data_IF_833801312459
#
_entry.id   IF_833801312459
#
_cell.length_a   1.000
_cell.length_b   1.000
_cell.length_c   1.000
_cell.angle_alpha   90.00
_cell.angle_beta   90.00
_cell.angle_gamma   90.00
#
_symmetry.space_group_name_H-M   'P 1'
#
loop_
_entity.id
_entity.type
_entity.pdbx_description
1 polymer ?
#
# COMPACT_ATOMS: atom_id res chain seq x y z
N UNK A 1 12.67 11.40 -1.61
CA UNK A 1 11.95 11.93 -3.14
C UNK A 1 11.07 12.65 -2.97
N UNK A 2 10.07 12.52 -1.96
CA UNK A 2 8.95 13.60 -1.50
C UNK A 2 9.09 14.31 -0.92
N UNK A 3 9.95 14.51 0.31
CA UNK A 3 10.49 15.09 1.35
C UNK A 3 11.46 16.27 0.55
N UNK A 4 12.00 15.95 -0.70
CA UNK A 4 12.95 17.19 -1.26
C UNK A 4 12.34 17.69 -2.91
N UNK A 5 10.91 16.85 -2.86
CA UNK A 5 10.67 17.53 -4.23
C UNK A 5 10.93 16.56 -5.64
N UNK A 6 11.60 15.54 -5.22
CA UNK A 6 12.29 15.13 -6.80
C UNK A 6 11.34 13.90 -6.87
N UNK A 7 11.42 13.56 -8.35
CA UNK A 7 11.09 12.91 -9.96
C UNK A 7 11.75 11.38 -9.77
N UNK A 8 11.23 10.82 -10.00
CA UNK A 8 12.14 9.26 -10.22
C UNK A 8 13.41 9.52 -11.18
N UNK A 9 12.87 10.38 -12.67
CA UNK A 9 13.43 10.45 -13.69
C UNK A 9 14.84 12.04 -12.61
N UNK A 10 14.34 12.32 -11.92
CA UNK A 10 15.20 13.41 -11.33
C UNK A 10 16.27 12.59 -10.48
N UNK A 11 16.07 11.66 -9.70
CA UNK A 11 16.70 10.41 -9.00
C UNK A 11 17.66 9.25 -9.96
N UNK A 12 17.50 9.56 -10.94
CA UNK A 12 18.05 8.32 -11.86
C UNK A 12 19.15 9.47 -12.66
N UNK A 13 18.68 10.30 -12.90
CA UNK A 13 19.86 11.11 -13.46
C UNK A 13 20.94 11.85 -12.17
N UNK A 14 19.99 12.41 -11.13
CA UNK A 14 21.48 12.94 -9.71
C UNK A 14 22.16 11.50 -9.39
N UNK A 15 21.38 10.60 -9.73
CA UNK A 15 22.74 9.39 -8.85
C UNK A 15 23.61 8.50 -10.07
N UNK A 16 22.97 8.70 -11.33
CA UNK A 16 23.62 8.02 -12.63
C UNK A 16 23.64 6.41 -12.34
N UNK A 17 22.52 5.90 -11.58
CA UNK A 17 22.39 4.64 -11.85
C UNK A 17 21.10 4.12 -12.80
N UNK A 18 21.25 2.92 -12.99
CA UNK A 18 20.52 2.51 -13.82
C UNK A 18 18.47 2.52 -13.06
N UNK A 19 17.50 3.17 -14.22
CA UNK A 19 16.66 3.22 -14.00
C UNK A 19 15.68 1.93 -13.44
N UNK A 20 16.10 0.94 -13.99
CA UNK A 20 15.65 -0.28 -13.92
C UNK A 20 16.23 -0.70 -12.73
N UNK A 21 17.54 -0.95 -12.10
CA UNK A 21 17.94 -0.46 -10.61
C UNK A 21 17.16 0.18 -9.68
N UNK A 22 17.18 1.66 -9.37
CA UNK A 22 16.23 2.24 -8.81
C UNK A 22 15.22 1.68 -8.54
N UNK A 23 14.01 1.41 -9.69
CA UNK A 23 12.70 0.69 -9.81
C UNK A 23 12.96 -0.70 -8.74
N UNK A 24 13.89 -0.83 -8.75
CA UNK A 24 13.81 -2.47 -7.68
C UNK A 24 14.03 -1.96 -6.63
N UNK A 25 14.79 -0.89 -6.32
CA UNK A 25 14.92 -0.55 -4.55
C UNK A 25 13.77 -0.29 -4.58
N UNK A 26 13.27 0.86 -5.07
CA UNK A 26 11.72 1.56 -4.72
C UNK A 26 10.97 0.99 -4.23
N UNK A 27 10.61 -0.56 -5.01
CA UNK A 27 9.65 -1.42 -5.23
C UNK A 27 9.96 -2.28 -4.11
N UNK A 28 11.08 -2.65 -3.26
CA UNK A 28 11.25 -3.48 -2.34
C UNK A 28 12.01 -4.56 -3.09
N UNK A 29 11.91 -4.84 -3.85
CA UNK A 29 12.60 -6.35 -4.64
C UNK A 29 13.90 -6.38 -4.51
N UNK A 30 14.63 -5.55 -5.02
CA UNK A 30 15.99 -5.52 -4.74
C UNK A 30 16.40 -4.73 -3.53
N UNK A 31 16.99 -5.69 -3.12
CA UNK A 31 18.41 -5.02 -1.66
C UNK A 31 19.27 -4.43 -2.48
N UNK A 32 19.44 -3.34 -2.36
CA UNK A 32 20.47 -2.35 -2.54
C UNK A 32 22.24 -2.72 -2.00
N UNK A 33 23.17 -3.25 -2.87
CA UNK A 33 24.65 -3.32 -1.96
C UNK A 33 25.19 -1.88 -1.35
N UNK A 34 26.02 -1.84 -0.38
CA UNK A 34 26.34 -0.83 0.24
C UNK A 34 26.78 0.66 -0.76
N UNK A 35 27.49 0.06 -1.74
CA UNK A 35 28.31 1.19 -2.73
C UNK A 35 27.00 2.19 -3.72
N UNK A 36 26.01 1.28 -4.06
CA UNK A 36 24.22 1.72 -4.25
C UNK A 36 23.61 2.86 -3.34
N UNK A 37 23.56 2.42 -2.34
CA UNK A 37 22.99 3.24 -0.97
C UNK A 37 24.63 4.93 -0.94
N UNK A 38 25.11 4.48 -0.42
CA UNK A 38 25.82 5.55 -0.75
C UNK A 38 25.72 6.36 -2.00
N UNK A 39 25.75 6.16 -3.21
CA UNK A 39 25.60 6.82 -4.60
C UNK A 39 24.23 7.31 -4.46
N UNK A 40 23.38 6.87 -3.34
CA UNK A 40 21.65 7.10 -3.46
C UNK A 40 22.13 8.51 -2.69
N UNK A 41 22.52 8.63 -1.48
CA UNK A 41 22.46 8.91 0.29
C UNK A 41 23.64 10.56 -1.13
N UNK A 42 24.67 10.43 -1.73
CA UNK A 42 25.70 11.30 -2.18
C UNK A 42 24.26 12.22 -3.26
N UNK A 43 23.79 11.35 -4.52
CA UNK A 43 22.84 12.15 -5.10
C UNK A 43 21.52 12.95 -4.33
N UNK A 44 21.32 12.68 -2.91
CA UNK A 44 20.33 13.14 -2.60
C UNK A 44 20.51 14.10 -1.69
N UNK A 45 21.79 14.20 -1.21
CA UNK A 45 22.65 15.20 -0.32
C UNK A 45 22.07 15.00 1.25
N UNK A 46 22.02 13.54 1.79
CA UNK A 46 21.54 12.83 2.88
C UNK A 46 22.87 11.96 3.39
N UNK A 47 22.78 12.09 4.83
CA UNK A 47 23.85 10.93 5.02
C UNK A 47 22.94 9.32 4.62
N UNK A 48 24.33 8.60 4.88
CA UNK A 48 23.60 7.01 4.29
C UNK A 48 22.69 6.24 4.97
N UNK A 49 23.22 6.82 6.52
CA UNK A 49 22.37 6.28 8.10
C UNK A 49 20.88 7.14 7.57
N UNK A 50 20.37 8.06 7.00
CA UNK A 50 19.46 8.66 7.17
C UNK A 50 18.21 7.93 6.04
N UNK A 51 18.47 7.33 5.11
CA UNK A 51 17.97 6.30 4.20
C UNK A 51 17.63 5.15 5.14
N UNK A 52 18.17 5.09 6.06
CA UNK A 52 17.73 3.85 7.23
C UNK A 52 17.13 4.25 7.93
N UNK A 53 16.53 5.38 9.03
CA UNK A 53 16.13 5.92 9.53
C UNK A 53 15.07 5.79 9.04
N UNK A 54 14.05 5.78 10.12
CA UNK A 54 12.66 6.11 10.09
C UNK A 54 12.29 7.45 10.39
N UNK A 55 11.80 8.23 9.67
CA UNK A 55 11.15 9.79 9.66
C UNK A 55 11.32 10.11 11.11
N UNK A 56 12.61 10.53 11.23
CA UNK A 56 12.65 11.14 13.07
C UNK A 56 11.45 12.32 13.17
N UNK A 57 10.47 12.22 14.17
CA UNK A 57 9.63 12.75 14.33
C UNK A 57 8.42 13.02 13.63
N UNK A 58 7.96 12.38 12.78
CA UNK A 58 6.60 11.70 11.54
C UNK A 58 6.17 10.42 12.44
N UNK A 59 5.37 10.35 12.32
CA UNK A 59 4.58 9.44 12.00
C UNK A 59 4.05 8.16 11.03
N UNK A 60 4.26 7.36 10.94
CA UNK A 60 4.19 6.51 9.52
C UNK A 60 2.99 7.52 8.79
N UNK A 61 1.56 7.72 9.28
CA UNK A 61 0.47 8.54 9.28
C UNK A 61 1.15 10.18 8.63
N UNK A 62 1.75 10.81 8.96
CA UNK A 62 2.37 11.98 8.86
C UNK A 62 3.10 12.24 7.75
N UNK A 63 3.94 10.53 7.59
CA UNK A 63 4.34 10.62 6.33
C UNK A 63 4.08 10.61 4.92
N UNK A 64 2.92 9.06 5.20
CA UNK A 64 1.61 9.22 4.15
C UNK A 64 1.29 10.00 3.63
N UNK A 65 0.65 11.00 4.76
CA UNK A 65 -0.12 12.32 4.38
C UNK A 65 1.13 13.36 3.65
N UNK A 66 1.87 13.25 4.01
CA UNK A 66 2.93 14.16 3.16
C UNK A 66 3.26 13.65 2.26
N UNK A 67 3.65 12.39 1.51
CA UNK A 67 3.92 11.83 0.41
C UNK A 67 2.82 11.72 -0.47
N UNK A 68 1.72 12.05 -0.20
CA UNK A 68 0.62 11.70 -1.12
C UNK A 68 -0.02 12.37 -1.36
N UNK A 69 -0.18 14.00 -1.39
CA UNK A 69 -1.06 14.95 -1.99
C UNK A 69 -2.39 14.80 -2.67
N UNK A 70 -2.46 13.81 -3.26
CA UNK A 70 -3.99 13.69 -4.08
C UNK A 70 -4.70 12.96 -3.17
N UNK A 71 -4.46 12.23 -2.42
CA UNK A 71 -5.69 11.47 -1.12
C UNK A 71 -5.98 13.03 -0.95
N UNK A 72 -5.32 13.96 0.08
CA UNK A 72 -5.79 15.06 0.89
C UNK A 72 -6.49 16.08 -0.27
N UNK A 73 -6.13 16.29 -1.64
CA UNK A 73 -6.83 16.84 -2.56
C UNK A 73 -8.25 16.79 -2.88
N UNK A 74 -8.43 14.81 -3.16
CA UNK A 74 -9.68 14.37 -3.19
C UNK A 74 -10.72 14.65 -2.16
N UNK A 75 -10.01 14.06 -0.70
CA UNK A 75 -10.66 14.60 0.12
C UNK A 75 -11.21 16.33 0.52
N UNK A 76 -10.79 17.03 0.36
CA UNK A 76 -11.16 18.36 0.31
C UNK A 76 -11.95 18.30 -1.48
N UNK A 77 -12.06 17.36 -1.91
CA UNK A 77 -13.02 17.85 -4.04
C UNK A 77 -14.06 16.86 -3.20
N UNK A 78 -14.03 16.10 -2.81
CA UNK A 78 -15.39 15.35 -2.18
C UNK A 78 -15.60 14.73 -0.67
N UNK A 79 -15.87 15.87 0.35
CA UNK A 79 -15.82 15.99 1.75
C UNK A 79 -17.11 14.41 1.85
N UNK A 80 -18.31 14.48 1.04
CA UNK A 80 -19.06 13.22 0.78
C UNK A 80 -18.85 11.67 1.05
N UNK A 81 -17.31 11.66 0.54
CA UNK A 81 -16.64 10.38 -0.04
C UNK A 81 -15.59 10.22 1.26
N UNK A 82 -15.46 11.05 2.05
CA UNK A 82 -14.67 10.45 3.18
C UNK A 82 -15.28 10.89 4.42
N UNK A 83 -16.87 11.01 4.39
CA UNK A 83 -16.91 11.40 5.45
C UNK A 83 -17.62 10.21 6.77
N UNK A 84 -17.31 10.67 7.94
CA UNK A 84 -16.39 9.59 9.15
C UNK A 84 -15.61 8.58 8.87
N UNK A 85 -14.23 9.37 8.15
CA UNK A 85 -13.22 8.69 7.91
C UNK A 85 -12.39 9.08 9.61
N UNK A 86 -11.69 7.39 9.73
CA UNK A 86 -11.00 7.80 10.92
C UNK A 86 -9.59 8.14 10.58
N UNK A 87 -8.16 8.55 11.41
CA UNK A 87 -6.88 7.81 10.52
C UNK A 87 -6.38 6.81 10.44
N UNK A 88 -7.17 6.00 11.02
CA UNK A 88 -6.93 4.43 10.43
C UNK A 88 -7.35 4.23 8.95
N UNK A 89 -8.85 4.39 8.85
CA UNK A 89 -9.47 4.50 7.49
C UNK A 89 -7.77 5.33 6.31
N UNK A 90 -7.61 6.20 6.47
CA UNK A 90 -6.30 6.93 5.58
C UNK A 90 -5.37 5.91 5.33
N UNK A 91 -5.12 5.34 6.67
CA UNK A 91 -3.94 4.65 6.98
C UNK A 91 -4.00 3.18 5.93
N UNK A 92 -5.09 2.51 5.77
CA UNK A 92 -5.80 1.46 5.16
C UNK A 92 -5.78 1.67 3.76
N UNK A 93 -6.26 3.06 3.17
CA UNK A 93 -6.07 3.69 2.10
C UNK A 93 -4.49 3.73 1.48
N UNK A 94 -3.62 4.66 2.58
CA UNK A 94 -1.90 4.60 2.12
C UNK A 94 -1.61 3.57 2.02
N UNK A 95 -1.98 2.20 2.60
CA UNK A 95 -1.21 1.23 2.43
C UNK A 95 -1.32 0.12 1.50
N UNK A 96 -2.79 0.50 0.99
CA UNK A 96 -3.01 -0.51 -0.37
C UNK A 96 -2.40 -0.07 -1.88
N UNK A 97 -1.65 1.23 -1.72
CA UNK A 97 -0.80 2.28 -2.92
C UNK A 97 0.37 1.92 -2.84
N UNK A 98 0.43 1.52 -1.67
CA UNK A 98 2.26 1.41 -1.27
C UNK A 98 3.00 0.27 -2.36
N UNK A 99 1.85 -0.86 -3.20
CA UNK A 99 2.42 -2.30 -3.66
C UNK A 99 2.48 -1.69 -5.20
N UNK A 100 1.79 -1.47 -5.74
CA UNK A 100 1.44 -0.86 -7.23
C UNK A 100 0.85 0.05 -7.98
N UNK A 101 1.20 0.86 -8.56
CA UNK A 101 0.63 1.42 -9.64
C UNK A 101 0.91 3.55 -9.85
N UNK A 102 1.06 4.07 -10.46
CA UNK A 102 0.79 5.33 -10.58
C UNK A 102 -0.33 5.86 -9.83
N UNK A 103 -0.59 6.94 -8.75
CA UNK A 103 -1.75 7.17 -7.69
C UNK A 103 -2.36 8.23 -8.69
N UNK A 104 -3.64 8.12 -9.33
CA UNK A 104 -4.24 8.80 -9.88
C UNK A 104 -5.70 9.13 -9.13
N UNK A 105 -5.99 10.66 -9.63
CA UNK A 105 -7.03 10.99 -8.44
C UNK A 105 -8.47 9.73 -8.72
N UNK A 106 -8.45 9.32 -9.80
CA UNK A 106 -10.01 8.09 -10.24
C UNK A 106 -9.26 6.88 -9.22
N UNK A 107 -8.04 6.42 -9.18
CA UNK A 107 -7.39 5.33 -8.19
C UNK A 107 -8.03 5.81 -6.56
N UNK A 108 -7.43 7.00 -5.96
CA UNK A 108 -7.83 7.34 -4.93
C UNK A 108 -9.34 6.95 -4.61
N UNK A 109 -10.32 8.32 -5.96
CA UNK A 109 -11.72 7.44 -5.60
C UNK A 109 -12.18 6.13 -5.44
N UNK A 110 -12.10 5.35 -6.68
CA UNK A 110 -12.10 3.97 -6.49
C UNK A 110 -11.94 3.22 -5.03
N UNK A 111 -10.59 3.47 -4.59
CA UNK A 111 -10.25 2.62 -3.41
C UNK A 111 -11.26 3.11 -1.86
N UNK A 112 -11.28 4.56 -2.24
CA UNK A 112 -11.95 4.81 -0.95
C UNK A 112 -13.50 4.45 -1.09
N UNK A 113 -14.00 4.64 -2.73
CA UNK A 113 -15.74 4.07 -2.44
C UNK A 113 -15.59 2.27 -2.07
N UNK A 114 -14.77 1.54 -2.56
CA UNK A 114 -14.65 0.20 -1.81
C UNK A 114 -14.15 0.00 -0.60
N UNK A 115 -13.62 1.01 0.34
CA UNK A 115 -13.40 0.92 1.62
C UNK A 115 -14.36 1.51 2.60
N UNK A 116 -15.39 2.32 1.91
CA UNK A 116 -16.95 2.62 2.24
C UNK A 116 -17.47 1.24 2.31
N UNK A 117 -17.70 0.90 0.70
CA UNK A 117 -18.91 -0.47 0.59
C UNK A 117 -18.01 -1.58 1.41
N UNK A 118 -16.39 -1.62 2.10
CA UNK A 118 -16.11 -3.15 2.78
C UNK A 118 -17.06 -2.36 4.72
N UNK A 119 -17.09 -1.10 4.73
CA UNK A 119 -17.60 -0.39 5.94
C UNK A 119 -18.77 -1.16 6.01
N UNK A 120 -19.80 -0.45 5.33
CA UNK A 120 -21.17 -0.75 5.38
C UNK A 120 -21.26 -2.11 5.04
N UNK A 121 -20.49 -3.25 4.59
CA UNK A 121 -20.95 -4.30 4.62
C UNK A 121 -20.75 -5.32 6.04
N UNK A 122 -19.78 -4.59 6.54
CA UNK A 122 -19.35 -4.95 8.05
C UNK A 122 -20.32 -4.56 8.63
N UNK A 123 -21.08 -3.71 9.04
CA UNK A 123 -22.18 -3.32 10.01
C UNK A 123 -23.28 -3.54 9.63
N UNK A 124 -23.50 -3.57 8.18
CA UNK A 124 -24.60 -5.09 7.99
C UNK A 124 -24.76 -6.10 8.52
N UNK A 125 -23.28 -7.28 8.68
CA UNK A 125 -22.91 -8.03 9.09
C UNK A 125 -22.93 -7.98 10.60
N UNK A 126 -22.75 -7.30 10.93
CA UNK A 126 -22.85 -7.03 12.81
C UNK A 126 -24.33 -6.76 12.98
N UNK A 127 -25.02 -5.90 12.27
CA UNK A 127 -26.52 -6.13 12.98
C UNK A 127 -27.70 -7.50 12.44
N UNK A 128 -26.96 -8.24 11.63
CA UNK A 128 -27.40 -9.58 10.97
C UNK A 128 -26.90 -10.84 12.34
N UNK A 129 -26.17 -10.01 12.56
CA UNK A 129 -25.65 -11.20 14.00
C UNK A 129 -26.02 -10.98 15.17
N UNK A 130 -26.59 -10.04 15.36
CA UNK A 130 -27.50 -9.50 16.76
C UNK A 130 -28.62 -9.85 16.75
N UNK A 131 -29.53 -10.25 15.36
CA UNK A 131 -30.80 -10.77 15.07
C UNK A 131 -31.06 -12.62 15.04
N UNK A 132 -31.80 -13.15 14.70
CA UNK A 132 -32.22 -14.84 14.72
C UNK A 132 -31.93 -15.38 13.65
N UNK A 133 -31.09 -14.84 12.70
CA UNK A 133 -30.53 -15.23 11.11
C UNK A 133 -28.81 -15.34 11.80
N UNK A 134 -28.20 -14.90 13.13
CA UNK A 134 -26.63 -14.52 13.04
C UNK A 134 -26.34 -16.47 12.52
N UNK A 135 -27.45 -17.43 13.14
CA UNK A 135 -26.12 -18.73 12.50
C UNK A 135 -26.07 -19.14 11.02
N UNK A 136 -27.17 -18.16 10.11
CA UNK A 136 -27.27 -18.15 8.88
C UNK A 136 -26.07 -18.10 8.66
N UNK A 137 -26.00 -16.60 8.64
CA UNK A 137 -24.47 -15.82 8.23
C UNK A 137 -23.15 -16.95 8.52
N UNK A 138 -23.38 -16.76 9.81
CA UNK A 138 -22.35 -17.79 10.34
C UNK A 138 -21.89 -18.60 9.41
N UNK A 139 -22.80 -19.49 9.16
CA UNK A 139 -22.62 -20.82 8.18
C UNK A 139 -22.29 -20.20 6.71
N UNK A 140 -22.94 -19.21 6.43
CA UNK A 140 -22.31 -18.66 4.85
C UNK A 140 -21.04 -18.54 5.16
N UNK A 141 -20.47 -17.79 5.85
CA UNK A 141 -19.11 -17.03 5.93
C UNK A 141 -18.17 -18.44 5.90
N UNK A 142 -18.42 -19.27 6.96
CA UNK A 142 -17.76 -20.35 7.09
C UNK A 142 -17.66 -20.75 6.14
N UNK A 143 -18.51 -21.11 5.03
CA UNK A 143 -18.03 -22.24 3.38
C UNK A 143 -17.33 -21.42 2.52
N UNK A 144 -17.61 -19.98 2.62
CA UNK A 144 -16.63 -18.82 2.13
C UNK A 144 -15.51 -18.97 2.39
N UNK A 145 -15.24 -18.91 3.58
CA UNK A 145 -13.93 -19.04 4.09
C UNK A 145 -13.39 -20.16 3.75
N UNK A 146 -13.64 -21.27 3.81
CA UNK A 146 -13.09 -22.85 3.75
C UNK A 146 -12.34 -22.85 2.43
N UNK A 147 -13.71 -22.21 1.55
CA UNK A 147 -13.14 -22.33 0.13
C UNK A 147 -12.56 -21.87 -0.71
N UNK A 148 -12.22 -20.10 0.49
CA UNK A 148 -10.90 -19.21 0.02
C UNK A 148 -9.45 -19.74 0.07
N UNK A 149 -9.42 -20.27 1.47
CA UNK A 149 -8.56 -21.09 2.23
C UNK A 149 -8.36 -22.30 1.90
N UNK A 150 -8.93 -22.76 1.24
CA UNK A 150 -8.52 -24.19 0.50
C UNK A 150 -7.80 -24.09 -0.73
N UNK A 151 -8.21 -23.33 -0.86
CA UNK A 151 -7.58 -22.24 -2.73
C UNK A 151 -6.31 -21.73 -2.49
N UNK A 152 -5.91 -20.78 -1.37
CA UNK A 152 -4.77 -20.68 -1.06
C UNK A 152 -4.00 -21.92 -1.25
N UNK A 153 -4.34 -22.94 -0.60
CA UNK A 153 -3.22 -23.90 -0.07
C UNK A 153 -3.45 -24.91 -1.52
N UNK A 154 -3.97 -24.78 -2.51
CA UNK A 154 -3.53 -25.56 -3.27
C UNK A 154 -2.95 -24.82 -4.34
N UNK A 155 -2.70 -23.26 -4.24
CA UNK A 155 -1.80 -22.56 -4.97
C UNK A 155 -0.65 -22.88 -4.60
N UNK A 156 0.05 -23.15 -3.55
CA UNK A 156 0.98 -23.38 -2.50
C UNK A 156 1.70 -24.48 -2.87
N UNK A 157 1.03 -25.97 -3.81
CA UNK A 157 1.43 -26.98 -3.93
C UNK A 157 2.18 -27.33 -4.74
N UNK A 158 2.25 -26.41 -5.97
CA UNK A 158 2.36 -26.72 -7.10
C UNK A 158 3.89 -26.90 -7.26
N UNK A 159 4.64 -28.08 -7.05
CA UNK A 159 6.12 -28.66 -6.71
C UNK A 159 7.06 -27.70 -8.20
N UNK A 160 7.58 -27.39 -8.33
CA UNK A 160 8.83 -26.54 -9.56
C UNK A 160 8.96 -28.14 -10.42
N UNK A 161 8.58 -27.62 -11.35
CA UNK A 161 8.70 -28.61 -12.17
C UNK A 161 10.67 -29.09 -12.51
N UNK A 162 10.96 -30.06 -12.39
CA UNK A 162 12.20 -31.04 -12.04
C UNK A 162 12.77 -30.57 -13.51
N UNK A 163 13.68 -29.60 -14.03
CA UNK A 163 14.18 -29.65 -15.38
C UNK A 163 15.01 -30.87 -15.46
N UNK A 164 14.55 -31.49 -16.57
CA UNK A 164 15.59 -33.01 -17.29
C UNK A 164 16.92 -32.29 -17.50
N UNK A 165 17.52 -33.00 -17.23
CA UNK A 165 19.58 -32.79 -17.91
C UNK A 165 19.16 -33.66 -19.12
#
# INVERSE_FOLDING_TARGET
MAKHGLTYEDVVEASGLDSRTIRGIVRGVKQPHAKTVRRLAESLGVASEELFAAPTGMTAEAFDLATNPLVAEQAAARPDLFEDWTPSDYAELASRFGVGGALTAEGVLREAQRLNENRDLIDRARLVLESDQADVLAALINVLHQRVTSIDRQVCNIEPIKKRR
#
